data_IF_086548246248
#
_entry.id   IF_086548246248
#
_cell.length_a   1.000
_cell.length_b   1.000
_cell.length_c   1.000
_cell.angle_alpha   90.00
_cell.angle_beta   90.00
_cell.angle_gamma   90.00
#
_symmetry.space_group_name_H-M   'P 1'
#
loop_
_entity.id
_entity.type
_entity.pdbx_description
1 polymer ?
#
# COMPACT_ATOMS: atom_id res chain seq x y z
N UNK A 1 -6.68 -4.19 60.11
CA UNK A 1 -8.35 -3.38 59.05
C UNK A 1 -7.17 -2.72 58.41
N UNK A 2 -6.98 -2.91 57.11
CA UNK A 2 -6.69 -2.96 55.51
C UNK A 2 -7.78 -1.70 55.63
N UNK A 3 -7.08 -0.58 55.16
CA UNK A 3 -7.48 0.66 54.93
C UNK A 3 -7.68 0.58 53.34
N UNK A 4 -9.04 0.37 52.74
CA UNK A 4 -9.05 0.15 51.52
C UNK A 4 -9.44 1.82 51.00
N UNK A 5 -8.09 2.74 50.57
CA UNK A 5 -8.00 4.21 50.17
C UNK A 5 -9.00 3.93 48.70
N UNK A 6 -10.45 4.30 48.32
CA UNK A 6 -10.72 4.27 47.06
C UNK A 6 -10.06 5.58 45.87
N UNK A 7 -9.11 4.18 45.27
CA UNK A 7 -8.47 5.16 43.86
C UNK A 7 -9.53 5.37 43.27
N UNK A 8 -9.96 6.70 42.78
CA UNK A 8 -10.66 7.52 41.89
C UNK A 8 -9.92 7.59 41.00
N UNK A 9 -10.17 6.77 39.54
CA UNK A 9 -8.94 7.02 38.61
C UNK A 9 -9.29 8.56 38.64
N UNK A 10 -7.69 9.16 38.54
CA UNK A 10 -7.97 10.63 37.90
C UNK A 10 -8.34 10.70 35.89
N UNK A 11 -9.10 11.26 36.14
CA UNK A 11 -9.21 11.59 34.34
C UNK A 11 -7.94 12.24 33.96
N UNK A 12 -6.88 11.25 33.56
CA UNK A 12 -5.65 11.54 33.08
C UNK A 12 -4.99 11.42 32.17
N UNK A 13 -5.70 10.28 31.39
CA UNK A 13 -5.22 10.01 30.28
C UNK A 13 -6.06 10.32 29.20
N UNK A 14 -7.29 11.06 29.50
CA UNK A 14 -8.15 11.63 28.49
C UNK A 14 -8.09 13.04 27.55
N UNK A 15 -6.70 13.46 28.52
CA UNK A 15 -6.04 14.94 28.17
C UNK A 15 -4.59 15.17 27.25
N UNK A 16 -4.38 14.09 27.21
CA UNK A 16 -2.64 14.39 26.40
C UNK A 16 -3.16 14.84 25.14
N UNK A 17 -2.36 15.65 24.32
CA UNK A 17 -2.79 16.34 22.94
C UNK A 17 -2.36 14.67 21.75
N UNK A 18 -2.38 13.73 22.54
CA UNK A 18 -1.90 12.78 21.92
C UNK A 18 -3.40 12.37 20.59
N UNK A 19 -4.32 12.71 20.98
CA UNK A 19 -5.62 12.45 19.98
C UNK A 19 -6.09 13.32 19.09
N UNK A 20 -5.33 14.40 20.03
CA UNK A 20 -5.34 15.90 18.59
C UNK A 20 -3.62 15.27 17.29
N UNK A 21 -3.03 14.91 17.99
CA UNK A 21 -2.06 14.37 17.18
C UNK A 21 -1.82 13.23 16.21
N UNK A 22 -2.56 12.49 16.65
CA UNK A 22 -3.70 11.06 15.47
C UNK A 22 -4.55 12.15 14.65
N UNK A 23 -5.53 12.87 15.12
CA UNK A 23 -5.95 13.76 14.31
C UNK A 23 -5.22 14.26 13.14
N UNK A 24 -4.59 15.06 13.73
CA UNK A 24 -3.42 15.36 12.74
C UNK A 24 -2.71 14.70 11.68
N UNK A 25 -2.50 13.70 11.75
CA UNK A 25 -1.54 12.93 10.98
C UNK A 25 -2.77 12.17 9.76
N UNK A 26 -4.02 11.14 10.62
CA UNK A 26 -4.95 10.48 10.02
C UNK A 26 -6.38 11.65 9.45
N UNK A 27 -6.86 12.68 9.80
CA UNK A 27 -7.60 13.53 9.47
C UNK A 27 -8.75 13.07 10.12
N UNK A 28 -9.16 12.44 10.71
CA UNK A 28 -10.15 11.89 11.63
C UNK A 28 -10.17 11.61 13.38
N UNK A 29 -11.40 12.05 13.84
CA UNK A 29 -11.16 11.87 15.41
C UNK A 29 -11.01 10.72 16.04
N UNK A 30 -10.33 10.17 16.86
CA UNK A 30 -10.24 8.83 17.25
C UNK A 30 -9.97 8.68 18.20
N UNK A 31 -10.99 8.26 19.30
CA UNK A 31 -10.76 8.14 21.29
C UNK A 31 -10.05 6.89 21.58
N UNK A 32 -8.99 7.15 21.92
CA UNK A 32 -7.53 6.31 22.63
C UNK A 32 -8.71 6.02 23.98
N UNK A 33 -9.01 4.68 24.38
CA UNK A 33 -9.60 4.02 25.67
C UNK A 33 -8.27 3.51 26.03
N UNK A 34 -7.80 3.68 27.64
CA UNK A 34 -7.07 3.50 28.38
C UNK A 34 -7.73 2.74 29.21
N UNK A 35 -7.68 1.95 30.10
CA UNK A 35 -7.83 1.18 31.20
C UNK A 35 -6.60 1.19 32.07
N UNK A 36 -6.42 2.29 32.79
CA UNK A 36 -5.14 2.67 33.53
C UNK A 36 -5.57 1.64 35.18
N UNK A 37 -6.78 0.79 35.15
CA UNK A 37 -7.42 0.35 36.59
C UNK A 37 -6.91 -1.19 36.41
N UNK A 38 -7.16 -1.84 35.30
CA UNK A 38 -6.74 -2.99 34.71
C UNK A 38 -5.65 -3.17 34.63
N UNK A 39 -4.74 -2.33 33.99
CA UNK A 39 -3.47 -2.41 34.45
C UNK A 39 -2.47 -2.42 35.96
N UNK A 40 -3.10 -1.65 36.36
CA UNK A 40 -2.42 -1.41 37.87
C UNK A 40 -3.28 -2.63 38.65
N UNK A 41 -4.23 -3.52 38.13
CA UNK A 41 -4.40 -4.79 39.14
C UNK A 41 -3.40 -5.97 39.13
N UNK A 42 -2.27 -5.55 38.02
CA UNK A 42 -1.13 -6.55 37.88
C UNK A 42 0.03 -5.75 38.09
N UNK A 43 0.21 -4.63 39.02
CA UNK A 43 1.48 -3.60 39.95
C UNK A 43 1.42 -4.29 41.26
N UNK A 44 2.95 -4.90 40.81
CA UNK A 44 4.19 -4.94 42.15
C UNK A 44 4.00 -3.61 43.26
N UNK A 45 3.98 -3.94 44.24
CA UNK A 45 4.32 -2.78 45.64
C UNK A 45 5.11 -2.35 45.53
N UNK A 46 4.98 -0.62 45.22
CA UNK A 46 6.25 0.34 45.36
C UNK A 46 5.97 0.91 43.32
N UNK A 47 5.45 -0.02 42.57
CA UNK A 47 5.83 0.71 40.86
C UNK A 47 4.89 2.28 40.86
N UNK A 48 5.08 3.02 40.68
CA UNK A 48 4.64 4.46 40.40
C UNK A 48 5.10 4.74 38.81
N UNK A 49 5.11 4.05 38.25
CA UNK A 49 5.67 4.42 36.61
C UNK A 49 4.51 4.01 35.69
N UNK A 50 3.35 3.48 35.64
CA UNK A 50 2.32 3.13 34.84
C UNK A 50 2.19 4.32 33.70
N UNK A 51 1.93 5.70 34.36
CA UNK A 51 1.67 6.81 33.47
C UNK A 51 2.81 7.02 32.49
N UNK A 52 4.36 6.84 32.79
CA UNK A 52 4.89 7.18 31.69
C UNK A 52 5.23 6.17 30.95
N UNK A 53 4.63 4.80 31.66
CA UNK A 53 4.62 3.22 30.40
C UNK A 53 3.41 3.16 29.66
N UNK A 54 2.14 4.02 29.98
CA UNK A 54 0.96 4.32 29.14
C UNK A 54 1.82 5.45 28.13
N UNK A 55 2.17 6.07 28.44
CA UNK A 55 2.35 7.60 27.35
C UNK A 55 3.61 7.19 26.37
N UNK A 56 4.72 6.36 26.92
CA UNK A 56 5.97 5.58 25.72
C UNK A 56 4.83 4.71 25.15
N UNK A 57 3.82 3.81 25.00
CA UNK A 57 2.95 3.01 24.04
C UNK A 57 2.50 4.24 23.35
N UNK A 58 1.86 5.06 23.90
CA UNK A 58 1.08 5.83 22.56
C UNK A 58 1.61 6.69 22.05
N UNK A 59 2.94 7.03 22.14
CA UNK A 59 3.75 7.30 21.62
C UNK A 59 4.54 7.01 20.82
N UNK A 60 4.63 5.48 21.14
CA UNK A 60 5.40 4.45 19.80
C UNK A 60 4.47 4.12 19.44
N UNK A 61 2.66 3.98 19.42
CA UNK A 61 1.96 4.33 18.68
C UNK A 61 1.25 5.40 17.66
N UNK A 62 2.06 6.59 17.90
CA UNK A 62 2.01 7.91 16.92
C UNK A 62 3.16 7.80 16.29
N UNK A 63 4.32 7.32 16.66
CA UNK A 63 5.58 7.35 16.03
C UNK A 63 5.11 6.50 14.32
N UNK A 64 4.47 5.26 14.88
CA UNK A 64 4.32 4.62 13.79
C UNK A 64 3.22 4.58 12.85
N UNK A 65 2.09 5.40 12.70
CA UNK A 65 1.13 6.21 12.44
C UNK A 65 2.09 6.77 11.12
N UNK A 66 2.98 7.72 12.31
CA UNK A 66 3.50 9.02 11.67
C UNK A 66 4.53 8.19 10.20
N UNK A 67 5.53 7.14 10.54
CA UNK A 67 6.45 6.70 9.69
C UNK A 67 5.14 5.88 8.72
N UNK A 68 4.39 5.28 8.79
CA UNK A 68 3.18 4.65 7.66
C UNK A 68 2.79 5.95 7.06
N UNK A 69 2.21 7.25 7.32
CA UNK A 69 1.65 8.44 6.44
C UNK A 69 2.88 8.88 5.82
N UNK A 70 3.95 9.08 6.30
CA UNK A 70 5.63 9.62 5.49
C UNK A 70 5.66 8.59 4.13
N UNK A 71 5.39 7.26 4.45
CA UNK A 71 5.02 6.29 3.34
C UNK A 71 4.32 6.07 2.21
N UNK A 72 3.29 6.63 2.74
CA UNK A 72 1.94 5.72 1.78
C UNK A 72 1.30 7.14 1.60
N UNK A 73 1.30 8.19 2.10
CA UNK A 73 1.15 9.60 1.69
C UNK A 73 -0.72 9.44 1.95
N UNK A 74 -1.65 10.11 1.31
CA UNK A 74 -3.01 10.18 1.18
C UNK A 74 -3.73 8.89 1.40
N UNK A 75 -3.04 7.45 0.74
CA UNK A 75 -3.13 6.52 0.24
C UNK A 75 -2.86 5.71 1.54
N UNK A 76 -1.82 5.58 2.13
CA UNK A 76 -1.94 5.35 3.79
C UNK A 76 -3.13 5.85 4.45
N UNK A 77 -3.32 7.36 4.59
CA UNK A 77 -4.67 7.73 5.30
C UNK A 77 -5.67 7.35 5.20
N UNK A 78 -5.94 7.21 3.78
CA UNK A 78 -7.54 6.73 3.08
C UNK A 78 -7.60 4.84 3.69
N UNK A 79 -6.51 4.30 3.84
CA UNK A 79 -6.03 2.87 3.75
C UNK A 79 -6.19 2.37 5.03
N UNK A 80 -5.93 3.49 6.10
CA UNK A 80 -5.98 3.32 7.32
C UNK A 80 -7.69 3.67 8.07
N UNK A 81 -7.62 4.62 7.76
CA UNK A 81 -9.09 4.79 8.01
C UNK A 81 -10.80 4.45 7.66
N UNK A 82 -10.46 3.50 6.43
CA UNK A 82 -11.44 2.44 6.38
C UNK A 82 -10.81 1.11 7.00
N UNK A 83 -9.88 0.63 7.53
CA UNK A 83 -9.53 -0.87 7.72
C UNK A 83 -9.71 -0.40 9.55
N UNK A 84 -9.81 0.86 10.01
CA UNK A 84 -10.14 0.77 11.11
C UNK A 84 -11.43 1.21 11.62
N UNK A 85 -12.32 1.84 10.69
CA UNK A 85 -13.44 1.60 10.28
C UNK A 85 -14.78 0.07 10.22
N UNK A 86 -13.90 -0.41 9.09
CA UNK A 86 -14.34 -2.05 9.04
C UNK A 86 -14.03 -2.92 10.04
N UNK A 87 -12.61 -2.67 10.95
CA UNK A 87 -12.51 -3.16 12.44
C UNK A 87 -13.73 -2.69 13.34
N UNK A 88 -14.88 -3.73 13.12
CA UNK A 88 -15.56 -3.73 14.54
C UNK A 88 -14.85 -3.55 15.98
N UNK A 89 -14.75 -2.31 16.41
CA UNK A 89 -13.52 -1.89 17.28
C UNK A 89 -13.20 -2.68 18.40
N UNK A 90 -11.99 -3.28 18.38
CA UNK A 90 -11.59 -4.39 19.07
C UNK A 90 -12.82 -5.63 20.12
N UNK A 91 -12.89 -6.52 18.99
CA UNK A 91 -14.02 -7.39 19.68
C UNK A 91 -14.31 -7.49 20.96
N UNK A 92 -13.08 -7.37 22.04
CA UNK A 92 -13.22 -7.31 23.16
C UNK A 92 -13.09 -6.31 24.53
N UNK A 93 -12.67 -5.11 22.98
CA UNK A 93 -13.62 -3.41 23.75
C UNK A 93 -12.72 -3.47 25.12
N UNK A 94 -13.39 -3.23 26.28
CA UNK A 94 -12.71 -2.83 27.44
C UNK A 94 -12.81 -4.13 28.15
N UNK A 95 -13.25 -5.59 27.72
CA UNK A 95 -13.12 -7.03 28.16
C UNK A 95 -12.11 -7.61 28.05
N UNK A 96 -11.22 -7.29 27.29
CA UNK A 96 -9.72 -7.77 27.02
C UNK A 96 -9.05 -8.22 27.94
N UNK A 97 -8.71 -9.59 28.51
CA UNK A 97 -8.00 -9.87 30.10
C UNK A 97 -6.94 -9.26 29.94
N UNK A 98 -6.43 -9.01 29.04
CA UNK A 98 -4.56 -7.98 28.61
C UNK A 98 -5.17 -7.22 27.47
N UNK A 99 -4.01 -5.97 27.98
CA UNK A 99 -4.11 -5.08 26.95
C UNK A 99 -3.13 -5.40 25.89
N UNK A 100 -3.60 -6.32 24.62
CA UNK A 100 -2.37 -6.78 24.39
C UNK A 100 -2.03 -5.97 23.10
N UNK A 101 -1.40 -5.30 22.95
CA UNK A 101 -0.62 -5.18 21.52
C UNK A 101 0.44 -6.29 21.62
N UNK A 102 -0.70 -7.83 21.19
CA UNK A 102 0.19 -8.94 20.78
C UNK A 102 0.76 -8.21 19.23
N UNK A 103 2.30 -7.93 19.72
CA UNK A 103 3.43 -7.57 18.80
C UNK A 103 3.75 -9.35 18.97
N UNK A 104 3.08 -10.25 17.82
CA UNK A 104 3.36 -11.49 17.97
C UNK A 104 5.08 -11.31 17.35
N UNK A 105 5.70 -12.06 18.39
CA UNK A 105 7.13 -12.10 18.08
C UNK A 105 8.52 -11.18 18.10
N UNK A 106 7.88 -10.12 19.13
CA UNK A 106 8.99 -8.92 19.36
C UNK A 106 8.91 -8.24 17.64
N UNK A 107 8.03 -8.31 16.58
CA UNK A 107 8.29 -7.47 15.59
C UNK A 107 7.50 -5.67 15.88
N UNK A 108 8.17 -4.64 15.31
CA UNK A 108 8.07 -3.38 15.72
C UNK A 108 6.09 -3.05 14.99
N UNK A 109 5.82 -2.09 15.82
CA UNK A 109 4.49 -1.94 15.12
C UNK A 109 4.37 -1.69 13.71
N UNK A 110 5.37 -1.28 13.12
CA UNK A 110 5.53 -0.39 11.60
C UNK A 110 5.60 -1.87 10.94
N UNK A 111 6.07 -3.18 11.35
CA UNK A 111 6.08 -4.49 10.75
C UNK A 111 4.87 -5.12 10.63
N UNK A 112 3.77 -4.95 11.28
CA UNK A 112 2.44 -5.28 11.55
C UNK A 112 1.35 -4.52 11.41
N UNK A 113 1.43 -2.84 11.00
CA UNK A 113 0.26 -2.46 10.43
C UNK A 113 -0.08 -2.47 9.21
N UNK A 114 0.73 -2.76 8.80
CA UNK A 114 0.36 -2.95 7.06
C UNK A 114 0.17 -3.95 6.80
N UNK A 115 0.67 -5.25 7.03
CA UNK A 115 -0.80 -6.63 7.28
C UNK A 115 -2.10 -6.00 7.56
N UNK A 116 -2.13 -5.50 8.92
CA UNK A 116 -3.11 -5.32 9.24
C UNK A 116 -4.50 -4.61 8.34
N UNK A 117 -3.74 -3.67 8.08
CA UNK A 117 -4.23 -2.94 7.03
C UNK A 117 -4.94 -3.31 5.79
N UNK A 118 -3.64 -4.48 5.13
CA UNK A 118 -4.40 -4.97 4.07
C UNK A 118 -5.18 -5.95 3.93
N UNK A 119 -5.09 -6.37 5.50
CA UNK A 119 -6.49 -7.90 5.75
C UNK A 119 -7.92 -7.17 5.97
N UNK A 120 -8.27 -5.88 5.91
CA UNK A 120 -9.42 -5.03 5.65
C UNK A 120 -9.86 -5.44 4.74
N UNK A 121 -11.13 -6.19 4.10
CA UNK A 121 -12.28 -6.48 3.51
C UNK A 121 -11.76 -5.00 2.18
N UNK A 122 -11.46 -5.11 1.16
CA UNK A 122 -11.75 -4.05 -0.04
C UNK A 122 -11.50 -4.21 -1.01
N UNK A 123 -12.18 -3.64 -2.33
CA UNK A 123 -11.72 -3.68 -3.30
C UNK A 123 -10.77 -3.21 -4.17
N UNK A 124 -9.98 -3.63 -4.98
CA UNK A 124 -8.79 -3.01 -6.15
C UNK A 124 -7.44 -3.85 -5.30
N UNK A 125 -6.87 -2.41 -5.52
CA UNK A 125 -5.42 -2.81 -5.13
C UNK A 125 -4.49 -2.78 -3.84
N UNK A 126 -4.20 -3.79 -3.69
CA UNK A 126 -3.29 -3.49 -1.87
C UNK A 126 -2.43 -2.40 -1.76
N UNK A 127 -2.34 -1.55 -0.76
CA UNK A 127 -1.90 0.00 -0.77
C UNK A 127 -0.49 -0.25 -1.35
N UNK A 128 0.17 -1.68 -1.19
CA UNK A 128 1.72 -1.83 -1.73
C UNK A 128 1.63 -1.37 -3.08
N UNK A 129 1.01 -1.85 -3.63
CA UNK A 129 0.46 -2.06 -5.05
C UNK A 129 0.45 -0.88 -5.56
N UNK A 130 -0.79 0.28 -4.97
CA UNK A 130 -1.15 1.37 -5.57
C UNK A 130 0.19 2.47 -5.66
N UNK A 131 0.83 1.91 -4.23
CA UNK A 131 1.89 3.14 -3.92
C UNK A 131 2.91 2.78 -5.27
N UNK A 132 3.44 1.75 -5.43
CA UNK A 132 4.71 1.24 -6.71
C UNK A 132 3.93 1.76 -7.70
N UNK A 133 2.35 1.56 -8.02
CA UNK A 133 2.11 2.36 -9.23
C UNK A 133 1.84 3.48 -9.55
N UNK A 134 1.67 4.51 -8.37
CA UNK A 134 1.33 5.64 -8.31
C UNK A 134 3.05 6.27 -8.50
N UNK A 135 3.67 5.79 -8.07
CA UNK A 135 5.14 6.37 -7.65
C UNK A 135 5.91 6.30 -8.62
N UNK A 136 6.29 4.06 -8.93
CA UNK A 136 7.32 4.35 -9.69
C UNK A 136 7.05 4.17 -11.46
N UNK A 137 5.45 4.07 -11.82
CA UNK A 137 5.05 4.06 -13.31
C UNK A 137 4.56 5.59 -13.25
N UNK A 138 2.97 6.06 -12.94
CA UNK A 138 2.24 7.22 -12.94
C UNK A 138 3.66 8.70 -12.79
N UNK A 139 4.14 8.72 -11.84
CA UNK A 139 5.32 9.56 -11.75
C UNK A 139 6.12 9.83 -12.66
N UNK A 140 6.47 8.54 -13.60
CA UNK A 140 7.82 8.66 -14.86
C UNK A 140 7.23 8.27 -16.13
N UNK A 141 5.90 7.90 -16.16
CA UNK A 141 5.32 7.25 -17.49
C UNK A 141 5.36 8.49 -18.35
N UNK A 142 5.42 9.82 -18.21
CA UNK A 142 5.33 10.60 -19.02
C UNK A 142 6.26 10.76 -20.27
N UNK A 143 7.64 10.96 -19.52
CA UNK A 143 8.60 10.59 -20.52
C UNK A 143 8.71 9.64 -21.72
N UNK A 144 8.54 8.02 -21.02
CA UNK A 144 8.44 7.19 -22.02
C UNK A 144 7.45 6.92 -23.27
N UNK A 145 6.31 7.93 -22.48
CA UNK A 145 4.91 7.56 -23.34
C UNK A 145 5.45 8.70 -24.34
N UNK A 146 5.91 9.43 -24.56
CA UNK A 146 6.32 10.39 -25.58
C UNK A 146 7.57 9.78 -26.39
N UNK A 147 8.28 9.31 -26.00
CA UNK A 147 9.26 8.21 -26.91
C UNK A 147 8.59 7.61 -27.47
N UNK A 148 7.72 6.76 -27.00
CA UNK A 148 6.92 5.76 -27.86
C UNK A 148 5.80 6.10 -28.90
N UNK A 149 5.45 7.39 -28.13
CA UNK A 149 4.87 7.97 -29.19
C UNK A 149 5.33 8.34 -30.47
N UNK A 150 6.64 8.96 -30.54
CA UNK A 150 7.37 9.21 -31.62
C UNK A 150 7.90 8.13 -32.29
N UNK A 151 8.07 7.02 -31.84
CA UNK A 151 8.11 5.91 -32.42
C UNK A 151 6.67 5.10 -33.11
N UNK A 152 5.54 5.12 -32.68
CA UNK A 152 4.73 5.00 -33.12
C UNK A 152 4.08 5.56 -33.93
N UNK A 153 3.99 7.56 -34.10
CA UNK A 153 3.68 8.17 -35.13
C UNK A 153 2.09 8.59 -34.87
N UNK A 154 2.19 8.14 -33.54
CA UNK A 154 0.43 8.35 -32.57
C UNK A 154 0.88 8.36 -31.41
N UNK A 155 -0.49 9.18 -30.64
CA UNK A 155 -0.90 9.27 -29.12
C UNK A 155 -0.93 7.25 -28.25
N UNK A 156 -0.54 7.13 -27.46
CA UNK A 156 -1.30 5.74 -27.05
C UNK A 156 -0.86 5.78 -25.64
N UNK A 157 -1.76 5.26 -24.72
CA UNK A 157 -2.07 5.00 -23.26
C UNK A 157 -1.13 3.60 -22.98
N UNK A 158 -0.21 4.02 -22.01
CA UNK A 158 0.54 2.75 -20.97
C UNK A 158 -0.17 2.52 -20.01
N UNK A 159 -1.30 1.37 -20.23
CA UNK A 159 -1.53 0.91 -18.88
C UNK A 159 -1.15 -0.23 -18.32
N UNK A 160 -0.74 -0.86 -16.97
CA UNK A 160 -0.24 -1.97 -16.25
C UNK A 160 -1.46 -2.74 -15.33
N UNK A 161 -2.49 -1.71 -15.47
CA UNK A 161 -3.37 -1.88 -14.62
C UNK A 161 -4.09 -3.44 -14.51
N UNK A 162 -4.06 -4.16 -15.47
CA UNK A 162 -4.68 -5.36 -15.55
C UNK A 162 -3.66 -6.67 -15.49
N UNK A 163 -2.52 -6.03 -15.12
CA UNK A 163 -1.85 -7.28 -14.55
C UNK A 163 -2.15 -7.26 -12.98
N UNK A 164 -2.35 -6.58 -12.32
CA UNK A 164 -2.80 -6.49 -10.53
C UNK A 164 -3.45 -8.03 -10.80
N UNK A 165 -4.58 -7.90 -11.32
CA UNK A 165 -5.86 -8.93 -10.84
C UNK A 165 -5.32 -10.47 -11.71
N UNK A 166 -4.68 -10.34 -11.88
CA UNK A 166 -3.74 -11.64 -12.73
C UNK A 166 -3.19 -12.00 -11.18
N UNK A 167 -1.62 -11.02 -10.57
CA UNK A 167 -0.81 -10.98 -9.88
C UNK A 167 -1.77 -11.51 -8.39
N UNK A 168 -2.59 -10.62 -8.35
CA UNK A 168 -3.55 -11.14 -6.84
C UNK A 168 -4.30 -12.08 -6.37
N UNK A 169 -4.20 -13.09 -7.92
CA UNK A 169 -4.70 -14.35 -8.05
C UNK A 169 -3.54 -15.86 -7.19
N UNK A 170 -2.18 -14.95 -7.58
CA UNK A 170 -0.94 -16.09 -6.68
C UNK A 170 -1.19 -15.89 -5.44
N UNK A 171 -0.13 -16.93 -4.97
CA UNK A 171 0.03 -16.72 -3.27
C UNK A 171 0.86 -16.14 -3.08
N UNK A 172 2.07 -15.63 -3.89
CA UNK A 172 2.90 -14.56 -3.56
C UNK A 172 2.46 -13.33 -4.07
N UNK A 173 2.90 -12.47 -2.64
CA UNK A 173 2.77 -10.76 -2.64
C UNK A 173 3.75 -9.77 -2.74
N UNK A 174 5.23 -10.27 -2.94
CA UNK A 174 6.10 -10.06 -3.18
C UNK A 174 6.08 -8.80 -4.09
N UNK A 175 5.10 -9.68 -5.13
CA UNK A 175 5.45 -8.45 -6.51
C UNK A 175 4.80 -6.96 -6.02
N UNK A 176 3.71 -7.03 -5.24
CA UNK A 176 3.29 -6.05 -5.14
C UNK A 176 3.71 -4.68 -4.90
N UNK A 177 5.14 -4.43 -4.38
CA UNK A 177 5.72 -3.30 -3.97
C UNK A 177 7.02 -3.00 -5.07
N UNK A 178 6.74 -3.94 -5.90
CA UNK A 178 7.66 -3.44 -7.39
C UNK A 178 6.99 -3.34 -8.56
N UNK A 179 5.41 -3.98 -8.49
CA UNK A 179 4.88 -3.73 -9.91
C UNK A 179 4.58 -2.24 -10.71
N UNK A 180 4.68 -1.51 -10.36
CA UNK A 180 5.52 -0.16 -10.95
C UNK A 180 6.79 -0.31 -11.80
N UNK A 181 7.49 -0.34 -10.98
CA UNK A 181 8.81 -0.19 -11.53
C UNK A 181 9.06 -1.54 -12.67
N UNK A 182 8.26 -2.73 -12.55
CA UNK A 182 8.42 -3.74 -13.09
C UNK A 182 7.57 -3.37 -14.65
N UNK A 183 6.26 -2.58 -14.11
CA UNK A 183 5.69 -2.15 -15.43
C UNK A 183 6.37 -1.40 -16.17
N UNK A 184 7.18 -0.23 -15.40
CA UNK A 184 8.25 0.57 -16.59
C UNK A 184 8.72 -0.41 -17.73
N UNK A 185 9.54 -1.01 -16.59
CA UNK A 185 10.74 -1.95 -17.56
C UNK A 185 10.30 -3.00 -18.86
N UNK A 186 9.00 -3.14 -18.56
CA UNK A 186 8.37 -3.80 -19.33
C UNK A 186 7.85 -2.98 -20.68
N UNK A 187 7.77 -1.55 -20.69
CA UNK A 187 7.04 -0.75 -21.43
C UNK A 187 8.24 -0.21 -22.00
N UNK A 188 9.57 -0.05 -20.94
CA UNK A 188 11.24 0.18 -21.88
C UNK A 188 11.89 -0.30 -22.98
N UNK A 189 10.97 -1.60 -22.07
CA UNK A 189 11.50 -3.19 -23.32
C UNK A 189 11.28 -3.15 -24.12
N UNK A 190 9.44 -3.00 -24.42
CA UNK A 190 9.16 -2.41 -26.00
C UNK A 190 9.33 -1.28 -26.29
N UNK A 191 9.88 -0.01 -25.67
CA UNK A 191 10.57 1.00 -26.66
C UNK A 191 11.50 0.32 -27.58
N UNK A 192 12.70 -0.15 -26.30
CA UNK A 192 14.00 -0.70 -27.18
C UNK A 192 13.49 -1.66 -28.37
N UNK A 193 12.68 -2.06 -28.25
CA UNK A 193 12.79 -3.52 -29.48
C UNK A 193 11.66 -2.49 -30.72
N UNK A 194 11.10 -1.42 -30.93
CA UNK A 194 10.50 -0.42 -31.80
C UNK A 194 11.79 0.32 -32.24
N UNK A 195 12.57 0.84 -31.76
CA UNK A 195 13.72 1.05 -32.20
C UNK A 195 14.70 0.45 -32.41
N UNK A 196 14.83 -1.01 -32.11
CA UNK A 196 15.40 -2.30 -33.11
C UNK A 196 15.24 -2.07 -34.17
N UNK A 197 13.48 -2.28 -34.35
CA UNK A 197 12.86 -2.83 -36.08
C UNK A 197 13.12 -1.73 -36.49
N UNK A 198 13.93 -0.42 -36.48
CA UNK A 198 13.46 0.75 -37.60
C UNK A 198 12.33 1.29 -37.43
N UNK A 199 11.45 1.37 -36.59
CA UNK A 199 10.23 2.22 -36.28
C UNK A 199 10.79 3.86 -36.11
N UNK A 200 12.25 4.05 -35.85
CA UNK A 200 11.98 5.58 -35.81
C UNK A 200 12.46 5.83 -37.29
N UNK A 201 11.83 6.99 -37.79
CA UNK A 201 12.31 7.77 -38.65
C UNK A 201 11.25 6.81 -40.23
N UNK A 202 10.99 5.67 -39.98
CA UNK A 202 10.13 5.10 -41.17
C UNK A 202 8.81 5.09 -40.97
N UNK A 203 7.94 5.97 -41.76
CA UNK A 203 6.55 5.96 -41.98
C UNK A 203 5.80 4.95 -42.54
N UNK A 204 6.27 3.85 -43.29
CA UNK A 204 5.75 2.84 -43.42
C UNK A 204 5.55 1.98 -42.29
N UNK A 205 6.53 1.42 -41.21
CA UNK A 205 6.36 0.79 -40.53
C UNK A 205 5.40 1.61 -39.24
N UNK A 206 5.33 2.63 -38.86
CA UNK A 206 4.55 3.26 -38.55
C UNK A 206 3.01 3.49 -38.91
N UNK A 207 2.73 3.68 -39.92
CA UNK A 207 1.07 3.42 -40.40
C UNK A 207 0.55 2.31 -40.45
N UNK A 208 1.72 1.28 -41.19
CA UNK A 208 1.30 -0.37 -40.73
C UNK A 208 1.09 -0.77 -39.21
N UNK A 209 1.22 0.04 -38.53
CA UNK A 209 1.46 -0.28 -37.21
C UNK A 209 0.03 0.19 -36.49
N UNK A 210 -0.37 1.80 -36.72
CA UNK A 210 -1.16 2.37 -36.60
C UNK A 210 -2.86 1.81 -37.40
N UNK A 211 -2.42 1.02 -38.11
CA UNK A 211 -3.73 0.62 -38.98
C UNK A 211 -4.34 -0.70 -37.71
N UNK A 212 -3.14 -1.46 -37.43
CA UNK A 212 -3.91 -2.36 -36.32
C UNK A 212 -4.08 -2.27 -34.64
N UNK A 213 -3.33 -0.88 -34.34
CA UNK A 213 -3.58 -0.56 -32.95
C UNK A 213 -4.74 0.32 -32.96
N UNK A 214 -6.15 -0.07 -33.54
CA UNK A 214 -7.17 0.62 -33.42
C UNK A 214 -7.70 1.07 -32.39
N UNK A 215 -7.34 0.74 -31.01
CA UNK A 215 -7.44 1.11 -29.78
C UNK A 215 -6.37 2.32 -29.24
N UNK A 216 -5.18 2.22 -29.65
CA UNK A 216 -4.39 3.00 -29.32
C UNK A 216 -3.51 2.33 -27.83
N UNK A 217 -4.01 1.38 -27.35
CA UNK A 217 -3.82 0.81 -26.07
C UNK A 217 -2.84 0.30 -26.10
N UNK A 218 -1.39 0.27 -25.37
CA UNK A 218 -0.80 -0.82 -24.90
C UNK A 218 -0.29 -1.03 -23.03
N UNK A 219 -1.32 -2.50 -23.38
CA UNK A 219 -1.34 -3.04 -22.01
C UNK A 219 -0.66 -3.98 -21.87
N UNK A 220 0.26 -4.12 -20.57
CA UNK A 220 0.68 -5.56 -19.79
C UNK A 220 0.06 -6.78 -19.64
N UNK A 221 -0.16 -7.98 -20.12
CA UNK A 221 -0.98 -8.93 -19.44
C UNK A 221 0.11 -9.88 -19.39
N UNK A 222 -0.20 -11.03 -18.11
CA UNK A 222 0.58 -11.74 -17.68
C UNK A 222 -0.35 -12.88 -18.06
N UNK A 223 0.89 -13.57 -18.85
CA UNK A 223 0.54 -14.93 -19.49
C UNK A 223 1.25 -15.98 -18.21
N UNK A 224 1.15 -17.37 -18.72
CA UNK A 224 2.16 -18.86 -18.06
C UNK A 224 3.32 -18.83 -19.08
N UNK A 225 3.46 -18.51 -19.80
CA UNK A 225 4.82 -18.55 -20.50
C UNK A 225 4.95 -17.28 -21.61
N UNK A 226 6.68 -16.94 -22.06
CA UNK A 226 6.62 -16.06 -23.42
C UNK A 226 7.84 -16.71 -23.94
N UNK A 227 8.04 -16.28 -25.21
CA UNK A 227 8.94 -17.32 -26.47
C UNK A 227 9.93 -16.60 -25.82
N UNK A 228 9.86 -14.90 -25.37
CA UNK A 228 11.08 -14.10 -25.42
C UNK A 228 11.05 -12.76 -24.36
N UNK A 229 12.05 -12.06 -24.07
CA UNK A 229 12.33 -11.83 -22.88
C UNK A 229 10.98 -10.52 -22.90
N UNK A 230 10.27 -9.69 -23.81
CA UNK A 230 9.71 -8.68 -24.26
C UNK A 230 8.97 -9.30 -25.83
N UNK A 231 8.13 -10.13 -25.32
CA UNK A 231 7.02 -10.62 -26.56
C UNK A 231 5.19 -10.07 -26.40
N UNK A 232 5.76 -9.59 -27.74
CA UNK A 232 4.18 -8.28 -27.63
C UNK A 232 3.56 -9.11 -28.67
N UNK A 233 2.33 -9.01 -28.44
CA UNK A 233 1.03 -9.12 -29.88
C UNK A 233 0.17 -8.26 -29.65
N UNK A 234 -0.45 -8.70 -30.83
CA UNK A 234 -1.36 -7.42 -31.33
C UNK A 234 -2.85 -8.12 -31.06
N UNK A 235 -4.28 -7.98 -30.08
CA UNK A 235 -5.55 -8.31 -30.29
C UNK A 235 -6.67 -7.65 -30.12
N UNK A 236 -7.80 -7.49 -30.92
CA UNK A 236 -8.59 -6.62 -30.65
C UNK A 236 -8.34 -5.40 -30.79
N UNK A 237 -7.63 -4.81 -31.44
CA UNK A 237 -6.61 -3.79 -31.56
C UNK A 237 -5.69 -2.85 -30.10
N UNK A 238 -5.67 -3.80 -29.82
CA UNK A 238 -4.66 -3.55 -28.13
C UNK A 238 -3.50 -4.32 -28.44
N UNK A 239 -2.31 -3.84 -28.39
CA UNK A 239 -0.74 -4.20 -27.80
C UNK A 239 -0.68 -4.56 -26.53
N UNK A 240 0.10 -5.83 -26.61
CA UNK A 240 -0.15 -6.35 -25.37
C UNK A 240 1.33 -6.90 -25.26
N UNK A 241 2.01 -6.94 -24.18
CA UNK A 241 3.29 -6.68 -24.09
C UNK A 241 2.97 -7.82 -22.86
N UNK A 242 3.48 -9.04 -22.97
CA UNK A 242 3.38 -10.22 -22.40
C UNK A 242 4.42 -10.34 -21.47
N UNK A 243 4.25 -10.64 -19.87
CA UNK A 243 5.18 -11.02 -18.47
C UNK A 243 4.48 -11.95 -18.36
N UNK A 244 5.32 -12.75 -17.59
CA UNK A 244 5.27 -14.13 -16.86
C UNK A 244 5.49 -13.44 -15.03
N UNK A 245 4.60 -14.34 -14.64
CA UNK A 245 4.60 -14.27 -13.01
C UNK A 245 5.81 -14.56 -12.67
N UNK A 246 6.58 -15.42 -12.83
CA UNK A 246 7.80 -16.68 -11.91
C UNK A 246 9.35 -16.02 -11.96
N UNK A 247 8.78 -13.98 -12.18
CA UNK A 247 10.48 -13.92 -12.47
C UNK A 247 10.57 -12.72 -11.51
#
# INVERSE_FOLDING_TARGET
MVKVVPFAPKPAVAKLPLAARIKELVGTDFTININAAEVWAYAEEGNTSAGTCFSRYVEGFISAIKNFMDKFDDNGKAFFNEAVTQAAGNPLGDKGETITSEILEGRRLNDTMLPAIESAPREGCSLSAKSSIENDFEGEIDELREEINKLVGTEVTLDPKEIYKALAALKDNAWQARIGATAMKYFQGMKYQLESQGFKDDEMLQEGLQEVIETKRFKLRVVAKTNSTIETIIEDGVVYVQCVADR
#
